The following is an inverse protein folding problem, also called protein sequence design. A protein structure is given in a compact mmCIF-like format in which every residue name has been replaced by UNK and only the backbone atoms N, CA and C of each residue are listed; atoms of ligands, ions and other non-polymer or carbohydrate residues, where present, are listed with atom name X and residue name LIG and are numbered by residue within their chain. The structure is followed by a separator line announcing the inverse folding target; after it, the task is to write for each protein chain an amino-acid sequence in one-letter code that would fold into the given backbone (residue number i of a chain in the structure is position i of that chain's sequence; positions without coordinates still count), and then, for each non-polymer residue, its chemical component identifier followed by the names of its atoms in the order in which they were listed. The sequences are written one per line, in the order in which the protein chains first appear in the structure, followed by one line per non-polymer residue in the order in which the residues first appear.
data_IF_311413366095
#
_entry.id   IF_311413366095
#
_cell.length_a   1.000
_cell.length_b   1.000
_cell.length_c   1.000
_cell.angle_alpha   90.00
_cell.angle_beta   90.00
_cell.angle_gamma   90.00
#
_symmetry.space_group_name_H-M   'P 1'
#
loop_
_entity.id
_entity.type
_entity.pdbx_description
1 polymer ?
#
# COMPACT_ATOMS: atom_id res chain seq x y z
N UNK A 1 14.15 -2.88 -3.18
CA UNK A 1 12.67 -3.60 -2.42
C UNK A 1 13.27 -4.80 -1.34
N UNK A 2 13.80 -5.41 -2.18
CA UNK A 2 14.93 -6.87 -1.14
C UNK A 2 14.81 -6.52 0.56
N UNK A 3 15.68 -5.13 1.06
CA UNK A 3 15.87 -5.33 2.34
C UNK A 3 14.51 -4.42 3.29
N UNK A 4 13.31 -3.80 2.16
CA UNK A 4 12.60 -3.23 3.10
C UNK A 4 11.46 -3.80 3.82
N UNK A 5 11.18 -3.16 5.03
CA UNK A 5 9.77 -3.67 5.76
C UNK A 5 8.46 -3.31 5.23
N UNK A 6 7.47 -3.76 4.60
CA UNK A 6 6.56 -3.19 4.57
C UNK A 6 5.37 -3.56 5.22
N UNK A 7 4.05 -2.83 5.31
CA UNK A 7 2.56 -2.94 5.65
C UNK A 7 1.89 -3.05 4.83
N UNK A 8 0.47 -3.51 5.31
CA UNK A 8 -0.86 -3.63 4.46
C UNK A 8 -1.75 -4.16 5.44
N UNK A 9 -2.89 -4.09 5.26
CA UNK A 9 -4.10 -4.59 5.63
C UNK A 9 -4.73 -5.22 4.48
N UNK A 10 -6.42 -6.03 5.57
CA UNK A 10 -7.01 -7.07 4.41
C UNK A 10 -8.20 -6.61 4.85
N UNK A 11 -9.12 -6.43 4.30
CA UNK A 11 -10.51 -5.99 4.05
C UNK A 11 -11.22 -7.46 3.62
N UNK A 12 -12.39 -7.60 4.12
CA UNK A 12 -12.95 -8.85 3.85
C UNK A 12 -14.22 -9.02 3.32
N UNK A 13 -14.77 -7.47 2.93
CA UNK A 13 -15.92 -7.14 2.39
C UNK A 13 -16.64 -8.19 1.02
N UNK A 14 -15.86 -8.71 0.23
CA UNK A 14 -15.96 -9.28 -0.80
C UNK A 14 -14.92 -10.37 -1.56
N UNK A 15 -15.81 -11.47 -2.10
CA UNK A 15 -14.14 -12.76 -2.31
C UNK A 15 -13.12 -12.04 -3.48
N UNK A 16 -13.62 -11.36 -4.62
CA UNK A 16 -12.96 -10.70 -5.22
C UNK A 16 -11.58 -10.04 -4.49
N UNK A 17 -11.64 -9.16 -3.37
CA UNK A 17 -11.00 -8.42 -2.70
C UNK A 17 -9.93 -9.65 -1.78
N UNK A 18 -10.45 -10.60 -1.51
CA UNK A 18 -10.03 -11.21 -0.51
C UNK A 18 -8.90 -12.33 -1.41
N UNK A 19 -8.91 -12.73 -2.83
CA UNK A 19 -7.91 -13.30 -3.82
C UNK A 19 -7.25 -12.05 -4.07
N UNK A 20 -7.43 -10.69 -4.34
CA UNK A 20 -6.23 -9.74 -5.05
C UNK A 20 -5.60 -9.33 -3.55
N UNK A 21 -6.13 -9.56 -2.29
CA UNK A 21 -4.92 -9.31 -1.15
C UNK A 21 -3.99 -10.20 -1.16
N UNK A 22 -4.87 -11.06 -1.20
CA UNK A 22 -3.83 -12.72 -1.07
C UNK A 22 -2.24 -12.45 -2.09
N UNK A 23 -2.83 -12.32 -3.46
CA UNK A 23 -2.30 -12.28 -4.89
C UNK A 23 -1.05 -11.16 -3.96
N UNK A 24 -1.42 -9.82 -4.01
CA UNK A 24 -0.70 -8.71 -3.51
C UNK A 24 0.49 -9.33 -2.72
N UNK A 25 -0.30 -9.52 -1.35
CA UNK A 25 0.89 -10.20 -0.14
C UNK A 25 1.49 -11.60 -0.78
N UNK A 26 1.28 -12.15 -1.52
CA UNK A 26 2.12 -13.31 -1.94
C UNK A 26 2.66 -12.67 -2.78
N UNK A 27 3.38 -11.83 -3.49
CA UNK A 27 3.76 -11.00 -4.52
C UNK A 27 5.06 -10.23 -4.03
N UNK A 28 4.30 -9.53 -2.66
CA UNK A 28 5.26 -9.03 -1.89
C UNK A 28 6.26 -9.57 -0.23
N UNK A 29 5.79 -10.60 -0.38
CA UNK A 29 6.47 -11.05 0.79
C UNK A 29 7.63 -12.04 0.14
N UNK A 30 7.71 -12.43 -1.43
CA UNK A 30 8.83 -13.17 -1.83
C UNK A 30 9.90 -11.95 -2.48
N UNK A 31 9.47 -10.42 -2.33
CA UNK A 31 10.03 -9.26 -3.36
C UNK A 31 10.84 -8.25 -1.71
N UNK A 32 10.07 -8.27 -1.11
CA UNK A 32 10.70 -7.61 0.45
C UNK A 32 11.13 -8.41 1.97
N UNK A 33 11.35 -7.75 2.34
CA UNK A 33 12.56 -8.38 3.63
C UNK A 33 11.44 -9.09 4.70
N UNK A 34 10.17 -8.38 4.74
CA UNK A 34 8.77 -9.10 5.42
C UNK A 34 8.08 -7.82 5.20
N UNK A 35 6.59 -8.26 5.46
CA UNK A 35 5.68 -7.79 5.30
C UNK A 35 4.82 -7.55 6.84
N UNK A 36 4.32 -6.95 7.23
CA UNK A 36 3.50 -6.31 8.49
C UNK A 36 2.00 -6.63 8.42
N UNK A 37 1.05 -6.27 9.51
CA UNK A 37 -0.23 -6.40 9.36
C UNK A 37 -0.91 -6.08 10.54
N UNK A 38 -0.67 -4.52 11.10
CA UNK A 38 -0.79 -3.90 12.21
C UNK A 38 -2.39 -3.66 12.68
N UNK A 39 -3.14 -3.34 11.97
CA UNK A 39 -4.85 -3.25 11.38
C UNK A 39 -4.90 -1.77 11.89
N UNK A 40 -4.33 -0.80 11.67
CA UNK A 40 -4.77 0.44 11.56
C UNK A 40 -3.81 1.56 10.13
N UNK A 41 -4.45 1.38 8.96
CA UNK A 41 -3.93 2.20 8.38
C UNK A 41 -3.79 3.24 8.25
N UNK A 42 -3.92 4.25 9.33
CA UNK A 42 -3.79 5.68 9.67
C UNK A 42 -2.67 5.26 10.59
N UNK A 43 -2.26 4.50 11.40
CA UNK A 43 -0.71 4.13 11.94
C UNK A 43 0.62 3.77 10.83
N UNK A 44 -0.27 3.35 9.99
CA UNK A 44 0.22 2.03 8.64
C UNK A 44 1.39 3.53 8.00
N UNK A 45 0.38 4.48 7.81
CA UNK A 45 0.55 5.56 7.27
C UNK A 45 1.73 6.56 7.82
N UNK A 46 1.48 6.75 9.19
CA UNK A 46 2.07 7.54 9.72
C UNK A 46 3.49 6.75 9.78
N UNK A 47 3.64 5.19 10.17
CA UNK A 47 5.29 4.74 10.42
C UNK A 47 5.56 4.44 8.75
N UNK A 48 5.40 4.37 7.84
CA UNK A 48 5.72 5.12 6.92
C UNK A 48 6.51 6.54 6.44
N UNK A 49 5.76 7.44 6.83
CA UNK A 49 5.93 8.81 6.80
C UNK A 49 6.88 8.92 8.06
N UNK A 50 7.43 8.38 9.33
CA UNK A 50 8.62 8.15 10.08
C UNK A 50 9.74 7.27 9.84
N UNK A 51 9.13 6.49 8.84
CA UNK A 51 10.40 5.54 8.03
C UNK A 51 10.62 3.84 9.26
N UNK A 52 9.20 3.60 9.52
CA UNK A 52 9.90 2.63 10.36
C UNK A 52 9.00 1.45 9.72
N UNK A 53 8.70 2.14 8.55
CA UNK A 53 8.17 0.99 6.89
C UNK A 53 8.61 1.63 5.81
N UNK A 54 8.53 0.91 4.79
CA UNK A 54 9.16 1.45 3.74
C UNK A 54 8.12 2.12 2.59
N UNK A 55 6.91 1.21 2.38
CA UNK A 55 5.47 1.33 1.91
C UNK A 55 4.40 0.67 2.40
N UNK A 56 3.53 1.27 2.16
CA UNK A 56 2.12 0.66 2.89
C UNK A 56 1.41 0.16 1.47
N UNK A 57 0.23 -0.46 1.32
CA UNK A 57 -0.36 -1.33 0.44
C UNK A 57 -1.79 -1.69 0.73
N UNK A 58 -3.25 -0.96 0.15
CA UNK A 58 -4.57 -1.88 1.34
C UNK A 58 -5.72 -1.44 -0.39
N UNK A 59 -6.04 -2.23 0.15
CA UNK A 59 -8.01 -2.02 -1.37
C UNK A 59 -8.99 -2.07 0.24
N UNK A 60 -9.78 -1.33 -0.14
CA UNK A 60 -10.91 -0.96 0.94
C UNK A 60 -11.08 -0.24 1.86
N UNK A 61 -10.23 1.19 1.90
CA UNK A 61 -10.21 2.04 2.84
C UNK A 61 -11.29 3.02 1.95
N UNK A 62 -11.58 3.69 3.71
CA UNK A 62 -12.66 4.45 3.62
C UNK A 62 -11.70 5.84 4.03
N UNK A 63 -12.39 7.20 3.22
CA UNK A 63 -11.63 8.70 3.40
C UNK A 63 -11.23 8.57 4.81
N UNK A 64 -11.92 8.33 5.68
CA UNK A 64 -11.24 8.71 7.04
C UNK A 64 -10.32 7.96 7.27
N UNK A 65 -10.13 6.36 7.02
CA UNK A 65 -9.29 5.69 7.15
C UNK A 65 -7.34 6.02 6.69
N UNK A 66 -7.41 7.13 5.69
CA UNK A 66 -6.40 7.56 4.84
C UNK A 66 -6.13 9.06 4.85
N UNK A 67 -6.81 10.33 5.43
CA UNK A 67 -6.96 11.19 4.99
C UNK A 67 -6.29 11.72 5.83
N UNK A 68 -5.66 11.56 7.50
CA UNK A 68 -5.04 12.30 8.35
C UNK A 68 -3.50 11.72 7.74
N UNK A 69 -3.40 10.41 7.39
CA UNK A 69 -2.10 10.03 7.20
C UNK A 69 -1.30 10.03 5.87
N UNK A 70 -2.29 10.47 4.62
CA UNK A 70 -1.61 11.33 3.38
C UNK A 70 -1.54 12.21 3.96
N UNK A 71 -1.86 13.53 4.32
CA UNK A 71 -1.08 14.48 4.22
C UNK A 71 0.26 14.59 5.26
N UNK A 72 0.26 14.05 6.66
CA UNK A 72 1.71 14.03 6.88
C UNK A 72 2.54 13.28 6.36
N UNK A 73 2.20 11.64 5.43
CA UNK A 73 3.71 11.04 4.51
C UNK A 73 3.64 12.14 3.69
N UNK A 74 2.68 12.95 2.75
CA UNK A 74 3.01 13.84 2.06
C UNK A 74 4.27 15.35 2.42
N UNK A 75 3.79 15.96 3.65
CA UNK A 75 5.03 16.81 4.12
C UNK A 75 6.00 15.76 4.96
N UNK A 76 6.18 14.85 5.00
CA UNK A 76 7.10 14.10 5.13
C UNK A 76 8.25 13.86 4.07
N UNK A 77 7.63 13.66 3.12
CA UNK A 77 8.60 13.50 1.86
C UNK A 77 8.19 12.26 1.06
N UNK A 78 6.92 11.10 1.56
CA UNK A 78 6.68 10.69 0.80
C UNK A 78 5.52 10.43 -0.55
N UNK A 79 5.61 9.44 -0.92
CA UNK A 79 5.15 9.56 -2.65
C UNK A 79 3.10 8.51 -1.81
N UNK A 80 2.14 8.77 -2.53
CA UNK A 80 1.15 8.09 -2.28
C UNK A 80 0.35 8.58 -3.66
N UNK A 81 -0.18 7.36 -4.23
CA UNK A 81 -0.58 7.05 -5.70
C UNK A 81 -1.67 6.20 -5.45
N UNK A 82 -2.66 5.76 -6.53
CA UNK A 82 -3.26 4.53 -6.46
C UNK A 82 -2.28 2.93 -7.27
N UNK A 83 -2.34 2.18 -7.65
CA UNK A 83 -1.70 1.21 -8.03
C UNK A 83 -1.53 1.41 -9.36
N UNK A 84 -1.99 2.27 -10.31
CA UNK A 84 -1.29 2.50 -11.60
C UNK A 84 -0.51 4.03 -11.49
N UNK A 85 -0.24 4.39 -10.24
CA UNK A 85 0.26 5.42 -10.46
C UNK A 85 -0.35 7.01 -10.40
N UNK A 86 -1.40 6.96 -10.38
CA UNK A 86 -2.07 8.30 -10.77
C UNK A 86 -2.37 8.90 -8.97
N UNK A 87 -1.89 10.02 -8.71
CA UNK A 87 -2.19 10.81 -7.59
C UNK A 87 -3.09 10.62 -6.64
N UNK A 88 -2.69 10.39 -5.44
CA UNK A 88 -3.86 9.63 -4.87
C UNK A 88 -5.09 10.77 -4.10
N UNK A 89 -6.34 9.90 -4.61
CA UNK A 89 -7.69 10.66 -4.13
C UNK A 89 -8.21 10.06 -3.26
N UNK A 90 -8.98 10.96 -1.78
CA UNK A 90 -9.34 10.34 -1.23
C UNK A 90 -10.66 9.23 -0.82
N UNK A 91 -10.90 9.65 -2.46
CA UNK A 91 -12.30 8.27 -2.93
C UNK A 91 -11.57 7.12 -3.49
N UNK A 92 -10.30 7.00 -3.37
CA UNK A 92 -9.80 5.63 -4.11
C UNK A 92 -9.94 4.69 -3.56
N UNK A 93 -10.75 3.20 -4.26
CA UNK A 93 -10.63 1.79 -3.32
C UNK A 93 -9.12 1.56 -3.06
N UNK A 94 -8.52 1.90 -3.26
CA UNK A 94 -6.90 1.36 -3.64
C UNK A 94 -5.95 2.60 -3.35
N UNK A 95 -4.83 2.33 -2.20
CA UNK A 95 -3.90 3.38 -2.10
C UNK A 95 -2.26 2.41 -2.01
N UNK A 96 -1.39 3.35 -2.69
CA UNK A 96 -0.12 3.03 -2.48
C UNK A 96 0.53 3.86 -1.64
N UNK A 97 1.24 3.69 -0.78
CA UNK A 97 2.13 4.73 -0.14
C UNK A 97 3.48 4.04 0.13
N UNK A 98 4.64 4.90 -0.05
CA UNK A 98 5.66 4.76 0.44
C UNK A 98 6.47 5.69 0.74
N UNK A 99 8.05 5.24 1.08
CA UNK A 99 9.17 6.45 1.48
C UNK A 99 9.58 7.22 0.10
N UNK A 100 8.94 6.81 -0.99
CA UNK A 100 9.48 7.62 -2.42
C UNK A 100 10.98 7.11 -3.11
N UNK A 101 11.07 6.42 -2.38
CA UNK A 101 12.20 5.52 -3.10
C UNK A 101 12.16 4.10 -3.79
N UNK A 102 11.39 3.79 -2.92
CA UNK A 102 10.65 2.08 -3.48
C UNK A 102 9.54 2.00 -4.31
N UNK A 103 9.26 3.59 -4.50
CA UNK A 103 7.39 3.62 -4.72
C UNK A 103 7.31 3.12 -6.23
N UNK A 104 7.93 3.02 -7.18
CA UNK A 104 7.48 2.10 -8.28
C UNK A 104 8.10 0.86 -8.50
N UNK A 105 9.16 0.54 -7.76
CA UNK A 105 9.14 -0.94 -7.32
C UNK A 105 7.72 -1.54 -6.91
N UNK A 106 7.12 -0.98 -5.82
CA UNK A 106 5.80 -1.49 -5.50
C UNK A 106 4.92 -1.41 -6.44
N UNK A 107 5.02 -0.47 -7.16
CA UNK A 107 3.72 -0.33 -8.24
C UNK A 107 3.91 -1.60 -9.37
N UNK A 108 5.26 -1.69 -9.64
CA UNK A 108 5.12 -2.95 -10.71
C UNK A 108 5.09 -4.11 -10.15
N UNK A 109 4.65 -4.52 -8.96
CA UNK A 109 4.51 -5.30 -7.98
C UNK A 109 3.31 -5.79 -8.16
N UNK A 110 2.52 -4.52 -7.65
CA UNK A 110 0.53 -4.85 -8.42
C UNK A 110 0.57 -4.93 -9.33
N UNK A 111 1.01 -4.21 -10.46
CA UNK A 111 0.27 -4.29 -11.61
C UNK A 111 0.47 -5.20 -12.54
N UNK A 112 1.82 -6.37 -12.18
CA UNK A 112 1.94 -7.87 -12.59
C UNK A 112 0.71 -8.42 -11.69
N UNK A 113 0.12 -8.24 -11.29
CA UNK A 113 -1.11 -9.31 -10.40
C UNK A 113 -1.86 -8.35 -11.29
N UNK A 114 -2.53 -8.04 -12.16
CA UNK A 114 -3.34 -7.38 -13.54
C UNK A 114 -3.98 -7.93 -14.76
N UNK A 115 -3.03 -8.49 -15.09
CA UNK A 115 -2.90 -9.67 -16.60
C UNK A 115 -3.82 -10.88 -16.78
N UNK A 116 -4.40 -11.31 -15.30
CA UNK A 116 -5.19 -12.56 -15.44
C UNK A 116 -6.52 -12.33 -15.87
N UNK A 117 -6.93 -11.16 -16.45
CA UNK A 117 -8.38 -11.10 -15.98
C UNK A 117 -8.73 -9.85 -17.15
N UNK A 118 -8.01 -10.12 -18.56
CA UNK A 118 -8.51 -9.40 -19.00
C UNK A 118 -8.64 -10.27 -20.34
#
# INVERSE_FOLDING_TARGET
MEESLLCTGFTHENEWMVEENLRHFQNFIRKARAVRRDGSAALDLCYVACRRYDGFWELGLHPWDTAAGYLILKEAGGRVTDFSGNEFKIQFEEILASNGIIHEEMMQVLLSSREIHA
#
